data_IF_516095586676
#
_entry.id   IF_516095586676
#
_cell.length_a   1.000
_cell.length_b   1.000
_cell.length_c   1.000
_cell.angle_alpha   90.00
_cell.angle_beta   90.00
_cell.angle_gamma   90.00
#
_symmetry.space_group_name_H-M   'P 1'
#
loop_
_entity.id
_entity.type
_entity.pdbx_description
1 polymer ?
#
# COMPACT_ATOMS: atom_id res chain seq x y z
N UNK A 1 8.95 -30.42 -10.34
CA UNK A 1 8.99 -29.50 -8.83
C UNK A 1 8.26 -28.89 -8.56
N UNK A 2 8.10 -28.68 -7.22
CA UNK A 2 7.35 -27.68 -6.57
C UNK A 2 8.64 -26.52 -6.19
N UNK A 3 8.61 -25.07 -6.45
CA UNK A 3 9.30 -24.25 -5.47
C UNK A 3 8.43 -23.52 -4.89
N UNK A 4 8.94 -22.88 -3.94
CA UNK A 4 8.26 -22.16 -2.43
C UNK A 4 8.38 -20.74 -2.72
N UNK A 5 8.09 -19.65 -2.32
CA UNK A 5 8.10 -18.63 -1.85
C UNK A 5 7.51 -18.11 -0.70
N UNK A 6 8.34 -17.65 0.37
CA UNK A 6 7.80 -17.34 1.82
C UNK A 6 8.49 -15.90 2.00
N UNK A 7 7.59 -15.55 2.94
CA UNK A 7 8.74 -14.03 3.75
C UNK A 7 8.01 -14.27 5.04
N UNK A 8 7.74 -15.20 5.39
CA UNK A 8 7.96 -15.53 6.76
C UNK A 8 8.74 -16.98 7.25
N UNK A 9 8.84 -17.83 6.65
CA UNK A 9 10.11 -18.80 6.48
C UNK A 9 10.73 -19.18 5.54
N UNK A 10 11.74 -20.06 5.94
CA UNK A 10 12.59 -20.56 5.13
C UNK A 10 12.14 -21.79 4.00
N UNK A 11 13.08 -21.52 2.89
CA UNK A 11 12.42 -22.77 1.62
C UNK A 11 13.83 -23.71 1.72
N UNK A 12 13.29 -24.83 1.02
CA UNK A 12 14.65 -25.80 0.30
C UNK A 12 14.82 -25.07 -1.24
N UNK A 13 13.71 -24.85 -1.41
CA UNK A 13 13.38 -24.49 -3.41
C UNK A 13 12.74 -23.45 -3.38
N UNK A 14 13.55 -22.42 -3.97
CA UNK A 14 12.26 -21.43 -4.65
C UNK A 14 13.20 -20.06 -4.00
N UNK A 15 12.44 -19.22 -3.31
CA UNK A 15 12.69 -17.96 -3.00
C UNK A 15 12.02 -17.58 -1.75
N UNK A 16 13.00 -17.15 -0.63
CA UNK A 16 12.53 -16.12 0.48
C UNK A 16 12.89 -15.01 0.81
N UNK A 17 12.42 -14.52 2.25
CA UNK A 17 12.91 -13.42 3.03
C UNK A 17 14.00 -14.28 4.31
N UNK A 18 15.42 -14.10 4.19
CA UNK A 18 16.20 -14.15 4.83
C UNK A 18 16.43 -13.50 6.25
N UNK A 19 15.78 -13.20 6.70
CA UNK A 19 16.22 -11.87 7.95
C UNK A 19 15.23 -10.94 6.85
N UNK A 20 16.05 -9.54 6.62
CA UNK A 20 15.97 -9.01 5.80
C UNK A 20 16.17 -8.62 4.44
N UNK A 21 17.14 -10.10 4.07
CA UNK A 21 17.75 -10.34 2.83
C UNK A 21 16.57 -11.18 2.12
N UNK A 22 16.58 -10.51 0.84
CA UNK A 22 15.78 -11.84 -0.27
C UNK A 22 17.26 -12.56 -0.68
N UNK A 23 16.54 -13.83 -0.94
CA UNK A 23 17.41 -14.84 -0.97
C UNK A 23 17.10 -16.22 -2.20
N UNK A 24 17.44 -16.62 -3.14
CA UNK A 24 17.33 -17.98 -4.05
C UNK A 24 17.21 -18.90 -3.20
N UNK A 25 17.26 -19.73 -3.36
CA UNK A 25 17.47 -21.59 -2.72
C UNK A 25 17.22 -22.21 -4.07
N UNK A 26 18.48 -22.74 -4.15
CA UNK A 26 17.99 -23.94 -5.40
C UNK A 26 19.32 -24.82 -5.51
N UNK A 27 19.13 -25.98 -5.99
CA UNK A 27 20.24 -27.30 -5.34
C UNK A 27 20.98 -27.67 -4.42
N UNK A 28 19.99 -26.82 -3.23
CA UNK A 28 21.12 -26.58 -1.74
C UNK A 28 22.03 -25.80 -1.81
N UNK A 29 21.83 -24.38 -2.81
CA UNK A 29 22.81 -23.57 -2.44
C UNK A 29 22.02 -22.14 -2.11
N UNK A 30 22.06 -21.14 -1.48
CA UNK A 30 21.37 -20.37 -1.41
C UNK A 30 22.48 -18.90 -2.14
N UNK A 31 21.51 -18.08 -2.77
CA UNK A 31 22.40 -16.67 -3.52
C UNK A 31 21.32 -15.78 -3.11
N UNK A 32 22.13 -15.15 -2.52
CA UNK A 32 22.05 -13.91 -1.79
C UNK A 32 21.45 -12.93 -2.96
N UNK A 33 20.50 -11.84 -2.46
CA UNK A 33 19.92 -10.73 -3.61
C UNK A 33 19.95 -9.18 -2.95
N UNK A 34 19.32 -8.90 -2.84
CA UNK A 34 19.26 -7.33 -1.89
C UNK A 34 18.31 -7.51 -0.53
N UNK A 35 18.86 -6.67 0.45
CA UNK A 35 17.99 -6.17 1.69
C UNK A 35 16.25 -5.48 1.34
N UNK A 36 15.34 -6.37 1.93
CA UNK A 36 13.96 -5.56 1.76
C UNK A 36 14.22 -4.23 1.89
N UNK A 37 15.07 -3.18 2.76
CA UNK A 37 15.16 -1.92 2.91
C UNK A 37 15.83 -1.60 1.59
N UNK A 38 16.64 -1.73 0.73
CA UNK A 38 17.27 -1.35 -0.27
C UNK A 38 15.91 -1.47 -1.57
N UNK A 39 14.68 -2.41 -1.58
CA UNK A 39 13.79 -2.42 -2.44
C UNK A 39 12.87 -0.54 -2.50
N UNK A 40 12.63 -0.07 -3.52
CA UNK A 40 11.47 1.23 -3.39
C UNK A 40 10.50 0.75 -3.19
N UNK A 41 10.18 -0.38 -3.50
CA UNK A 41 8.67 -0.78 -3.44
C UNK A 41 8.75 -1.11 -1.44
N UNK A 42 7.14 -0.53 -0.88
CA UNK A 42 7.16 -1.13 -0.22
C UNK A 42 5.75 -1.92 0.27
N UNK A 43 5.70 -2.64 1.82
CA UNK A 43 5.32 -3.29 2.13
C UNK A 43 5.52 -4.74 1.76
N UNK A 44 4.61 -6.10 2.43
CA UNK A 44 5.07 -7.70 2.31
C UNK A 44 4.50 -8.16 0.94
N UNK A 45 3.32 -7.83 0.56
CA UNK A 45 3.12 -8.06 -0.66
C UNK A 45 3.81 -7.70 -1.93
N UNK A 46 4.52 -6.78 -2.05
CA UNK A 46 5.34 -6.24 -3.18
C UNK A 46 6.97 -7.12 -2.64
N UNK A 47 7.21 -7.38 -1.44
CA UNK A 47 8.39 -8.35 -1.34
C UNK A 47 8.01 -9.34 -2.02
N UNK A 48 6.76 -10.08 -1.69
CA UNK A 48 6.69 -11.66 -2.24
C UNK A 48 6.70 -11.36 -3.71
N UNK A 49 6.15 -10.36 -4.70
CA UNK A 49 5.97 -10.25 -5.54
C UNK A 49 7.40 -9.80 -6.53
N UNK A 50 8.39 -9.30 -5.57
CA UNK A 50 9.95 -9.49 -6.02
C UNK A 50 10.74 -10.44 -5.81
N UNK A 51 10.57 -11.61 -4.69
CA UNK A 51 11.01 -12.82 -4.59
C UNK A 51 9.96 -13.68 -5.88
N UNK A 52 8.96 -14.09 -6.00
CA UNK A 52 8.46 -14.45 -7.14
C UNK A 52 9.54 -14.19 -8.47
N UNK A 53 9.05 -12.93 -9.30
CA UNK A 53 9.84 -12.11 -9.76
C UNK A 53 11.45 -12.63 -10.65
N UNK A 54 12.00 -12.33 -8.98
CA UNK A 54 13.65 -12.50 -8.76
C UNK A 54 13.64 -13.95 -9.42
N UNK A 55 13.05 -14.91 -8.81
CA UNK A 55 13.23 -16.44 -8.76
C UNK A 55 12.73 -16.80 -10.39
N UNK A 56 11.38 -16.36 -10.58
CA UNK A 56 11.32 -16.54 -12.52
C UNK A 56 12.58 -16.25 -13.26
N UNK A 57 13.41 -15.03 -13.22
CA UNK A 57 14.23 -14.46 -13.97
C UNK A 57 15.31 -15.61 -14.07
N UNK A 58 16.10 -15.58 -12.54
CA UNK A 58 16.78 -16.77 -12.23
C UNK A 58 16.49 -18.43 -13.04
N UNK A 59 15.20 -18.88 -12.93
CA UNK A 59 14.93 -19.56 -13.81
C UNK A 59 15.04 -19.53 -15.38
N UNK A 60 14.55 -18.67 -15.67
CA UNK A 60 14.68 -18.23 -17.17
C UNK A 60 16.65 -17.73 -17.59
N UNK A 61 17.38 -17.60 -16.90
CA UNK A 61 18.89 -17.70 -16.85
C UNK A 61 19.19 -16.10 -16.92
N UNK A 62 18.44 -15.29 -16.05
CA UNK A 62 18.82 -14.33 -16.14
C UNK A 62 19.90 -13.93 -14.92
N UNK A 63 21.44 -13.32 -15.44
CA UNK A 63 22.21 -12.81 -14.55
C UNK A 63 22.05 -12.33 -13.08
N UNK A 64 22.14 -13.14 -11.97
CA UNK A 64 21.78 -12.78 -10.76
C UNK A 64 22.25 -10.96 -10.64
N UNK A 65 23.00 -10.35 -10.95
CA UNK A 65 23.41 -8.87 -10.61
C UNK A 65 22.47 -8.15 -11.38
N UNK A 66 22.11 -8.46 -12.69
CA UNK A 66 20.78 -7.82 -13.15
C UNK A 66 19.83 -7.88 -12.65
N UNK A 67 19.21 -8.93 -11.81
CA UNK A 67 18.05 -9.79 -11.15
C UNK A 67 18.43 -8.40 -10.00
N UNK A 68 19.65 -8.33 -9.66
CA UNK A 68 19.61 -7.54 -8.43
C UNK A 68 19.22 -5.86 -8.44
N UNK A 69 19.80 -5.43 -9.73
CA UNK A 69 19.80 -3.55 -10.08
C UNK A 69 18.43 -3.95 -10.75
N UNK A 70 17.59 -4.61 -10.93
CA UNK A 70 16.73 -4.51 -11.11
C UNK A 70 15.30 -4.43 -10.11
N UNK A 71 15.47 -5.06 -8.67
CA UNK A 71 14.85 -5.32 -7.75
C UNK A 71 15.27 -3.85 -7.16
N UNK A 72 16.06 -3.17 -7.21
CA UNK A 72 16.77 -1.82 -6.01
C UNK A 72 16.28 -1.01 -6.81
N UNK A 73 16.18 -0.81 -8.26
CA UNK A 73 15.35 0.32 -9.08
C UNK A 73 14.05 0.27 -9.84
N UNK A 74 13.48 -1.20 -9.25
CA UNK A 74 11.65 -1.23 -9.92
C UNK A 74 11.11 0.05 -9.41
N UNK A 75 10.64 1.17 -9.62
CA UNK A 75 10.00 2.28 -9.30
C UNK A 75 8.68 1.42 -8.79
N UNK A 76 7.77 2.05 -7.56
CA UNK A 76 6.24 1.24 -7.84
C UNK A 76 5.19 1.35 -8.92
N UNK A 77 4.68 0.83 -9.23
CA UNK A 77 3.40 0.85 -10.47
C UNK A 77 2.63 2.29 -9.78
N UNK A 78 2.41 2.96 -11.53
CA UNK A 78 1.33 4.19 -10.02
C UNK A 78 0.12 3.88 -9.52
N UNK A 79 -0.47 4.47 -8.67
CA UNK A 79 -1.36 4.47 -8.14
C UNK A 79 -1.68 3.14 -7.05
N UNK A 80 -0.36 2.59 -6.56
CA UNK A 80 0.12 1.13 -6.08
C UNK A 80 1.18 1.35 -5.02
N UNK A 81 0.75 1.99 -3.62
CA UNK A 81 1.32 2.55 -2.66
C UNK A 81 2.77 3.58 -3.81
N UNK A 82 2.26 4.47 -4.29
CA UNK A 82 2.92 5.26 -5.27
C UNK A 82 3.36 6.23 -3.93
N UNK A 83 4.60 6.28 -3.75
CA UNK A 83 5.05 7.41 -3.15
C UNK A 83 4.98 9.13 -3.78
N UNK A 84 4.19 9.60 -3.46
CA UNK A 84 3.95 11.52 -4.25
C UNK A 84 4.86 12.26 -3.96
N UNK A 85 5.31 13.20 -2.85
CA UNK A 85 5.88 13.87 -1.70
C UNK A 85 6.44 13.52 -0.34
N UNK A 86 7.55 14.18 0.35
CA UNK A 86 7.49 14.40 1.32
C UNK A 86 7.39 15.90 1.72
N UNK A 87 6.26 16.59 2.51
CA UNK A 87 6.33 17.58 3.16
C UNK A 87 6.50 18.00 4.51
N UNK A 88 6.95 18.70 5.02
CA UNK A 88 7.44 19.07 6.30
C UNK A 88 6.82 17.84 7.40
N UNK A 89 8.44 17.09 6.66
CA UNK A 89 8.08 15.95 7.42
C UNK A 89 7.46 14.46 7.46
N UNK A 90 6.17 14.85 6.74
CA UNK A 90 4.62 14.17 6.37
C UNK A 90 5.30 13.47 4.83
N UNK A 91 4.51 12.01 4.81
CA UNK A 91 4.97 11.34 3.44
C UNK A 91 3.65 11.22 3.19
N UNK A 92 3.44 11.70 1.90
CA UNK A 92 2.36 11.15 1.00
C UNK A 92 2.03 9.88 0.12
N UNK A 93 1.44 8.80 0.11
CA UNK A 93 1.60 7.57 -0.53
C UNK A 93 -0.29 7.54 -1.27
N UNK A 94 -0.23 7.22 -2.61
CA UNK A 94 -1.43 7.07 -3.57
C UNK A 94 -1.25 5.83 -4.23
N UNK A 95 -2.48 5.15 -3.71
CA UNK A 95 -2.64 3.75 -3.19
C UNK A 95 -4.00 3.58 -3.95
N UNK A 96 -4.70 4.36 -5.32
CA UNK A 96 -5.78 4.64 -5.44
C UNK A 96 -6.74 2.70 -5.98
N UNK A 97 -5.30 2.26 -6.18
CA UNK A 97 -5.70 1.21 -7.18
C UNK A 97 -6.52 -0.10 -6.14
N UNK A 98 -6.08 0.83 -4.67
CA UNK A 98 -7.09 -0.73 -3.73
C UNK A 98 -8.43 -0.12 -3.49
N UNK A 99 -8.88 -0.81 -4.93
CA UNK A 99 -10.72 -0.67 -5.00
C UNK A 99 -11.27 -1.99 -4.40
N UNK A 100 -10.78 -2.11 -3.47
CA UNK A 100 -11.52 -3.69 -2.66
C UNK A 100 -11.03 -3.22 -0.89
N UNK A 101 -11.66 -3.79 -0.18
CA UNK A 101 -11.41 -3.88 1.11
C UNK A 101 -9.74 -4.26 1.68
N UNK A 102 -9.58 -6.01 0.65
CA UNK A 102 -8.70 -6.49 0.98
C UNK A 102 -7.27 -5.90 0.76
N UNK A 103 -7.41 -5.24 -0.16
CA UNK A 103 -6.26 -4.50 -1.01
C UNK A 103 -5.95 -3.07 0.19
N UNK A 104 -6.86 -2.36 0.14
CA UNK A 104 -6.71 -1.24 1.51
C UNK A 104 -6.26 -1.89 2.83
N UNK A 105 -6.23 -3.06 2.81
CA UNK A 105 -5.81 -3.71 4.16
C UNK A 105 -4.69 -3.55 4.08
N UNK A 106 -3.92 -4.53 2.89
CA UNK A 106 -2.72 -4.19 2.83
C UNK A 106 -1.86 -2.86 2.55
N UNK A 107 -2.72 -2.14 2.12
CA UNK A 107 -1.93 -0.68 2.04
C UNK A 107 -1.69 -0.16 3.29
N UNK A 108 -2.57 0.01 3.67
CA UNK A 108 -2.20 0.59 5.61
C UNK A 108 -1.38 -0.32 6.49
N UNK A 109 -1.15 -1.48 5.99
CA UNK A 109 -0.24 -2.50 6.46
C UNK A 109 0.86 -2.47 5.98
N UNK A 110 1.41 -1.49 4.84
CA UNK A 110 2.68 -1.35 4.67
C UNK A 110 3.46 -0.77 5.21
N UNK A 111 3.04 0.14 5.87
CA UNK A 111 3.62 0.79 7.17
C UNK A 111 3.57 0.40 8.75
N UNK A 112 4.71 0.83 9.13
CA UNK A 112 4.75 0.29 11.02
C UNK A 112 4.15 0.87 11.51
N UNK A 113 3.84 2.18 11.28
CA UNK A 113 3.09 3.26 12.35
C UNK A 113 1.47 3.48 11.61
N UNK A 114 0.60 3.54 12.61
CA UNK A 114 -0.82 4.03 12.17
C UNK A 114 -0.79 5.33 11.17
N UNK A 115 -1.38 4.86 10.01
CA UNK A 115 -1.60 6.35 8.91
C UNK A 115 -2.64 7.04 9.15
N UNK A 116 -2.63 8.09 7.84
CA UNK A 116 -4.25 9.07 7.98
C UNK A 116 -4.86 8.55 6.95
N UNK A 117 -5.57 7.31 6.88
CA UNK A 117 -6.55 7.11 5.66
C UNK A 117 -7.42 7.91 5.04
N UNK A 118 -6.84 7.86 3.85
CA UNK A 118 -8.17 8.78 2.69
C UNK A 118 -9.09 7.41 2.52
N UNK A 119 -10.15 7.37 2.46
CA UNK A 119 -11.15 6.19 2.40
C UNK A 119 -12.59 6.34 1.74
N UNK A 120 -12.94 5.19 0.98
CA UNK A 120 -13.90 5.73 -0.03
C UNK A 120 -14.43 6.10 -1.47
N UNK A 121 -16.08 5.39 -1.60
CA UNK A 121 -15.94 6.02 -3.32
C UNK A 121 -17.66 5.35 -3.35
N UNK A 122 -17.22 4.65 -4.70
CA UNK A 122 -18.31 4.17 -5.29
C UNK A 122 -18.44 2.48 -4.00
N UNK A 123 -19.68 2.41 -3.33
CA UNK A 123 -19.81 1.10 -2.46
C UNK A 123 -20.34 -0.13 -3.49
N UNK A 124 -19.31 -1.25 -3.11
CA UNK A 124 -19.95 -2.72 -4.01
C UNK A 124 -20.61 -3.46 -2.84
N UNK A 125 -21.11 -2.91 -1.28
CA UNK A 125 -22.00 -3.51 -0.61
C UNK A 125 -21.04 -4.49 0.03
N UNK A 126 -19.78 -4.65 -0.19
CA UNK A 126 -18.87 -5.92 0.40
C UNK A 126 -18.63 -6.01 2.21
N UNK A 127 -18.84 -6.97 2.88
CA UNK A 127 -18.34 -7.00 4.19
C UNK A 127 -16.98 -5.83 4.76
N UNK A 128 -17.24 -5.25 5.88
CA UNK A 128 -16.29 -4.48 6.27
C UNK A 128 -15.32 -4.37 7.79
N UNK A 129 -16.26 -6.10 7.95
CA UNK A 129 -15.78 -6.58 9.42
C UNK A 129 -14.17 -6.23 9.51
N UNK A 130 -13.33 -7.14 8.44
CA UNK A 130 -12.06 -7.12 9.11
C UNK A 130 -11.01 -5.72 8.30
N UNK A 131 -12.08 -5.50 7.23
CA UNK A 131 -11.26 -3.98 7.07
C UNK A 131 -11.39 -2.92 8.25
N UNK A 132 -12.32 -2.63 8.92
CA UNK A 132 -12.41 -1.89 10.47
C UNK A 132 -11.76 -2.16 11.67
N UNK A 133 -11.64 -3.24 11.06
CA UNK A 133 -10.72 -3.68 12.44
C UNK A 133 -9.27 -3.56 11.89
N UNK A 134 -8.98 -3.64 10.77
CA UNK A 134 -7.52 -3.15 10.55
C UNK A 134 -7.42 -1.82 10.63
N UNK A 135 -8.48 -0.69 9.97
CA UNK A 135 -8.24 0.57 10.40
C UNK A 135 -8.56 0.80 11.77
N UNK A 136 -8.82 0.37 12.94
CA UNK A 136 -9.00 0.64 14.22
C UNK A 136 -7.78 0.56 14.64
N UNK A 137 -6.96 -0.57 14.11
CA UNK A 137 -5.70 -0.94 14.55
C UNK A 137 -4.70 0.20 13.87
N UNK A 138 -4.69 0.48 12.50
CA UNK A 138 -3.70 1.04 11.80
C UNK A 138 -3.83 2.26 11.29
N UNK A 139 -5.23 2.85 11.74
CA UNK A 139 -5.44 4.39 11.87
C UNK A 139 -5.34 4.98 12.75
N UNK A 140 -4.71 6.35 12.16
CA UNK A 140 -4.51 7.82 13.65
C UNK A 140 -5.59 8.23 13.45
N UNK A 141 -5.88 8.33 11.88
CA UNK A 141 -7.24 9.46 11.39
C UNK A 141 -7.82 9.02 10.15
N UNK A 142 -9.58 8.27 10.13
CA UNK A 142 -9.81 7.93 9.27
C UNK A 142 -10.84 9.46 8.40
N UNK A 143 -10.46 9.46 6.84
CA UNK A 143 -10.93 10.85 6.25
C UNK A 143 -11.95 9.99 5.22
N UNK A 144 -13.31 10.03 5.24
CA UNK A 144 -14.18 9.46 4.36
C UNK A 144 -14.79 10.49 3.70
N UNK A 145 -14.80 10.16 2.07
CA UNK A 145 -15.71 11.08 0.98
C UNK A 145 -16.20 9.85 0.09
N UNK A 146 -16.51 10.44 -0.18
CA UNK A 146 -17.87 9.90 -1.96
C UNK A 146 -18.79 8.81 -1.03
N UNK A 147 -19.49 8.19 -2.11
CA UNK A 147 -21.26 7.66 -1.77
C UNK A 147 -20.75 6.57 -0.17
N UNK A 148 -19.63 5.67 -0.41
CA UNK A 148 -19.65 5.18 0.33
C UNK A 148 -19.54 5.89 2.14
N UNK A 149 -19.30 6.67 2.14
CA UNK A 149 -18.39 7.87 3.51
C UNK A 149 -20.03 7.44 4.53
N UNK A 150 -21.08 7.35 4.41
CA UNK A 150 -21.85 6.98 5.52
C UNK A 150 -21.59 5.38 5.86
N UNK A 151 -21.95 4.60 5.40
CA UNK A 151 -21.69 3.38 5.97
C UNK A 151 -20.28 3.15 5.98
N UNK A 152 -19.16 3.46 5.88
CA UNK A 152 -18.18 3.51 6.30
C UNK A 152 -17.68 3.99 7.77
N UNK A 153 -18.31 5.32 7.98
CA UNK A 153 -18.80 5.70 9.06
C UNK A 153 -19.26 5.09 10.23
N UNK A 154 -20.61 4.73 9.51
CA UNK A 154 -21.47 3.79 10.41
C UNK A 154 -20.48 2.07 11.05
N UNK A 155 -19.75 1.62 9.95
CA UNK A 155 -18.85 0.52 10.39
C UNK A 155 -18.25 0.84 11.39
N UNK A 156 -17.23 1.88 10.96
CA UNK A 156 -16.04 2.60 11.98
C UNK A 156 -16.20 2.39 13.03
N UNK A 157 -17.42 3.36 13.60
CA UNK A 157 -18.00 4.01 15.15
C UNK A 157 -18.42 2.39 15.47
N UNK A 158 -19.11 1.31 14.94
CA UNK A 158 -19.27 0.04 15.47
C UNK A 158 -18.18 -0.77 15.73
N UNK A 159 -16.95 -0.73 15.05
CA UNK A 159 -15.43 -1.21 15.24
C UNK A 159 -14.64 -0.12 16.21
N UNK A 160 -15.34 0.65 16.41
CA UNK A 160 -14.57 1.78 17.80
C UNK A 160 -13.65 2.33 17.17
N UNK A 161 -13.65 3.31 16.14
CA UNK A 161 -12.98 3.93 15.36
C UNK A 161 -12.93 5.05 16.32
N UNK A 162 -12.10 6.13 16.85
CA UNK A 162 -12.39 6.93 17.57
C UNK A 162 -11.92 8.29 16.92
N UNK A 163 -10.98 8.09 15.60
CA UNK A 163 -11.20 10.10 14.87
C UNK A 163 -11.63 9.49 13.29
N UNK A 164 -12.61 9.76 12.83
CA UNK A 164 -13.50 9.76 11.84
C UNK A 164 -13.84 11.07 11.41
N UNK A 165 -13.76 11.31 10.17
CA UNK A 165 -13.89 12.60 9.60
C UNK A 165 -14.69 12.43 8.24
N UNK A 166 -15.87 12.96 7.72
CA UNK A 166 -16.06 13.69 6.64
C UNK A 166 -16.08 14.12 5.65
N UNK A 167 -15.59 13.91 4.74
CA UNK A 167 -15.55 16.09 3.49
C UNK A 167 -16.44 15.34 2.31
N UNK A 168 -15.66 16.32 1.32
CA UNK A 168 -16.86 16.31 -0.08
C UNK A 168 -15.79 16.27 -1.20
N UNK A 169 -14.49 16.39 -1.13
CA UNK A 169 -13.75 16.04 -1.91
C UNK A 169 -12.55 15.82 -1.70
N UNK A 170 -12.05 15.57 -2.80
CA UNK A 170 -10.11 15.06 -2.61
C UNK A 170 -9.38 16.26 -2.22
N UNK A 171 -9.24 17.36 -2.63
CA UNK A 171 -8.94 18.64 -1.88
C UNK A 171 -9.19 19.06 -0.51
N UNK A 172 -10.54 18.94 -0.15
CA UNK A 172 -10.47 18.72 1.19
C UNK A 172 -9.96 17.59 1.88
N UNK A 173 -10.00 16.75 1.88
CA UNK A 173 -9.36 15.28 2.27
C UNK A 173 -8.01 15.31 2.27
N UNK A 174 -7.19 15.90 1.36
CA UNK A 174 -6.01 16.17 1.39
C UNK A 174 -5.43 17.34 2.75
N UNK A 175 -6.08 18.43 2.38
CA UNK A 175 -6.31 19.50 3.09
C UNK A 175 -6.17 18.84 4.44
N UNK A 176 -7.28 18.54 5.11
CA UNK A 176 -7.64 18.20 6.29
C UNK A 176 -6.05 17.02 7.21
N UNK A 177 -5.53 15.76 5.88
CA UNK A 177 -4.98 15.54 5.93
C UNK A 177 -4.03 15.77 6.47
N UNK A 178 -3.08 17.14 5.59
CA UNK A 178 -2.05 17.43 6.35
C UNK A 178 -2.12 18.41 7.53
N UNK A 179 -3.55 18.80 8.00
CA UNK A 179 -3.67 19.51 9.11
C UNK A 179 -3.59 18.49 10.50
N UNK A 180 -4.36 17.43 10.14
CA UNK A 180 -3.83 16.44 11.30
C UNK A 180 -2.47 15.66 11.81
N UNK A 181 -1.67 16.15 10.37
CA UNK A 181 -0.61 15.21 10.42
C UNK A 181 0.44 15.72 11.67
N UNK A 182 1.36 14.65 11.54
CA UNK A 182 2.76 15.92 11.93
C UNK A 182 4.01 15.32 11.14
N UNK A 183 4.87 15.67 11.65
CA UNK A 183 6.35 15.21 11.34
C UNK A 183 6.33 13.49 11.83
N UNK A 184 6.69 12.93 10.97
CA UNK A 184 6.66 11.42 10.76
C UNK A 184 5.12 10.52 10.35
N UNK A 185 4.57 11.36 10.07
CA UNK A 185 3.04 10.62 10.05
C UNK A 185 3.48 10.08 8.22
N UNK A 186 2.26 9.58 8.03
CA UNK A 186 1.57 8.95 6.03
C UNK A 186 0.54 9.22 6.15
N UNK A 187 0.07 10.01 5.04
CA UNK A 187 -0.75 10.12 4.75
C UNK A 187 -0.88 9.71 3.27
N UNK A 188 -1.99 8.29 3.63
CA UNK A 188 -2.01 7.46 2.34
C UNK A 188 -3.81 7.21 1.74
N UNK A 189 -3.77 7.88 0.39
CA UNK A 189 -5.34 7.16 -0.35
C UNK A 189 -4.99 5.96 -0.14
N UNK A 190 -5.96 4.99 0.11
CA UNK A 190 -6.48 3.71 0.00
C UNK A 190 -7.47 3.66 -0.05
N UNK A 191 -8.56 3.27 -1.37
CA UNK A 191 -10.26 4.29 -1.13
C UNK A 191 -10.65 2.99 -0.44
N UNK A 192 -10.32 1.72 -0.42
CA UNK A 192 -11.65 0.29 -0.44
C UNK A 192 -12.22 0.29 -1.33
N UNK A 193 -12.66 1.20 -2.16
CA UNK A 193 -13.62 1.10 -3.06
C UNK A 193 -13.63 1.50 -4.19
N UNK A 194 -14.24 1.23 -5.07
CA UNK A 194 -14.13 1.64 -6.87
C UNK A 194 -14.18 3.40 -6.73
N UNK A 195 -13.90 4.42 -7.91
CA UNK A 195 -13.82 5.72 -7.97
C UNK A 195 -15.06 5.97 -9.07
N UNK A 196 -16.12 5.46 -9.24
CA UNK A 196 -17.43 5.03 -10.44
C UNK A 196 -18.31 6.31 -9.93
N UNK A 197 -18.27 7.03 -8.83
CA UNK A 197 -19.16 7.98 -7.98
C UNK A 197 -18.66 9.45 -8.19
N UNK A 198 -17.49 9.33 -8.48
CA UNK A 198 -16.58 11.04 -8.37
C UNK A 198 -15.76 10.53 -9.48
N UNK A 199 -15.29 9.72 -10.35
CA UNK A 199 -13.84 9.99 -11.19
C UNK A 199 -14.75 9.10 -12.09
N UNK A 200 -14.34 8.87 -13.65
CA UNK A 200 -14.12 7.83 -14.49
C UNK A 200 -13.57 6.67 -14.26
N UNK A 201 -12.42 6.94 -13.37
CA UNK A 201 -11.83 5.49 -13.07
C UNK A 201 -10.72 5.80 -12.06
N UNK A 202 -9.72 5.00 -11.62
CA UNK A 202 -8.97 4.91 -10.32
C UNK A 202 -7.94 5.89 -10.58
N UNK A 203 -7.65 6.06 -11.88
CA UNK A 203 -5.92 6.60 -11.94
C UNK A 203 -6.47 7.97 -12.18
N UNK A 204 -7.81 8.97 -12.79
CA UNK A 204 -8.17 9.72 -12.85
C UNK A 204 -8.22 10.32 -10.93
N UNK A 205 -8.68 9.26 -10.70
CA UNK A 205 -8.63 9.65 -8.50
C UNK A 205 -7.32 9.95 -8.23
N UNK A 206 -6.68 8.84 -8.89
CA UNK A 206 -5.02 9.18 -8.31
C UNK A 206 -4.36 10.37 -8.92
N UNK A 207 -4.61 10.93 -9.94
CA UNK A 207 -4.20 11.68 -10.48
C UNK A 207 -4.42 13.08 -9.59
N UNK A 208 -6.34 13.19 -9.59
CA UNK A 208 -6.43 14.43 -8.44
C UNK A 208 -5.89 14.20 -7.25
N UNK A 209 -5.74 13.24 -6.20
CA UNK A 209 -4.92 13.12 -5.21
C UNK A 209 -3.34 13.49 -5.23
N UNK A 210 -2.67 13.21 -6.57
CA UNK A 210 -1.48 13.68 -6.74
C UNK A 210 -1.16 15.19 -6.90
N UNK A 211 -1.66 15.83 -7.73
CA UNK A 211 -2.35 17.38 -7.89
C UNK A 211 -2.95 18.11 -6.57
N UNK A 212 -3.85 17.88 -5.31
CA UNK A 212 -4.14 18.31 -4.51
C UNK A 212 -2.36 18.02 -3.58
N UNK A 213 -1.65 17.18 -3.52
CA UNK A 213 -0.98 16.83 -3.02
C UNK A 213 0.46 17.19 -2.57
N UNK A 214 0.35 18.21 -4.25
CA UNK A 214 1.57 18.64 -4.88
C UNK A 214 1.27 20.18 -4.94
N UNK A 215 0.21 20.74 -5.11
CA UNK A 215 -0.42 21.95 -4.27
C UNK A 215 -0.01 22.27 -2.69
N UNK A 216 0.40 21.15 -2.00
CA UNK A 216 0.40 21.81 -0.66
C UNK A 216 1.90 22.39 -0.52
N UNK A 217 1.58 23.91 0.49
CA UNK A 217 2.64 24.40 0.62
C UNK A 217 3.16 24.46 2.34
#
# INVERSE_FOLDING_TARGET
HVCLLSTSHGVEEGACLSGDRLVLKRRGETIPLCTAGELLLKGKQNIEDCLAAAFLAHEGGVDTAVIIEALKTFAALPNRIEFVRKLDGVSYYNDSKATNTDAAIKGMEAFDKPVILIAGGHDKGTPLSDFMQTVRSHTKELILLGAAAERFEEAAREAGVSSIHRVSSMKEAVLLGQKLSRPGDVVILSPACSSFDMYKNMEERGMDFKKNVKSLM
#
